data_IF_341522781187
#
_entry.id   IF_341522781187
#
_cell.length_a   1.000
_cell.length_b   1.000
_cell.length_c   1.000
_cell.angle_alpha   90.00
_cell.angle_beta   90.00
_cell.angle_gamma   90.00
#
_symmetry.space_group_name_H-M   'P 1'
#
loop_
_entity.id
_entity.type
_entity.pdbx_description
1 polymer ?
#
# COMPACT_ATOMS: atom_id res chain seq x y z
N UNK A 1 -8.23 -2.68 -18.41
CA UNK A 1 -7.65 -1.50 -17.97
C UNK A 1 -6.88 -1.23 -16.94
N UNK A 2 -5.13 -1.47 -17.71
CA UNK A 2 -4.02 -1.30 -16.88
C UNK A 2 -3.87 -0.55 -15.96
N UNK A 3 -4.74 0.39 -15.71
CA UNK A 3 -4.40 2.04 -15.31
C UNK A 3 -5.12 2.14 -13.68
N UNK A 4 -5.70 0.84 -13.40
CA UNK A 4 -6.57 0.68 -12.24
C UNK A 4 -5.73 0.01 -11.05
N UNK A 5 -4.95 -0.66 -11.56
CA UNK A 5 -3.42 -1.60 -10.55
C UNK A 5 -2.54 -1.00 -9.88
N UNK A 6 -3.19 0.17 -9.12
CA UNK A 6 -2.70 0.75 -8.07
C UNK A 6 -2.15 0.38 -6.87
N UNK A 7 -0.78 -0.03 -7.56
CA UNK A 7 -0.10 -0.46 -5.88
C UNK A 7 0.30 0.47 -5.33
N UNK A 8 1.07 0.22 -3.92
CA UNK A 8 1.37 1.51 -2.99
C UNK A 8 2.35 2.64 -3.58
N UNK A 9 2.61 2.40 -4.85
CA UNK A 9 3.47 3.66 -5.66
C UNK A 9 2.73 4.96 -5.93
N UNK A 10 1.58 4.82 -6.30
CA UNK A 10 0.72 5.86 -6.54
C UNK A 10 0.14 7.08 -5.59
N UNK A 11 0.85 6.59 -4.18
CA UNK A 11 0.61 7.83 -3.63
C UNK A 11 1.24 8.94 -3.47
N UNK A 12 2.84 9.37 -4.61
CA UNK A 12 3.18 10.21 -5.00
C UNK A 12 2.72 11.19 -6.57
N UNK A 13 1.34 10.35 -6.78
CA UNK A 13 0.90 10.88 -7.98
C UNK A 13 -0.57 11.79 -7.23
N UNK A 14 -0.30 12.85 -7.59
CA UNK A 14 -1.01 14.22 -6.93
C UNK A 14 -2.36 13.88 -7.36
N UNK A 15 -3.02 13.19 -6.72
CA UNK A 15 -4.83 13.14 -6.85
C UNK A 15 -4.98 14.17 -6.68
N UNK A 16 -6.07 15.17 -7.34
CA UNK A 16 -6.36 16.35 -6.60
C UNK A 16 -7.86 15.77 -5.59
N UNK A 17 -7.82 14.92 -5.49
CA UNK A 17 -9.70 14.54 -4.69
C UNK A 17 -9.31 12.78 -4.26
N UNK A 18 -8.40 12.00 -3.40
CA UNK A 18 -8.16 10.75 -3.49
C UNK A 18 -9.32 10.23 -2.52
N UNK A 19 -9.75 9.09 -2.76
CA UNK A 19 -11.16 8.51 -1.47
C UNK A 19 -10.02 8.04 -0.76
N UNK A 20 -10.68 7.89 0.30
CA UNK A 20 -9.75 7.91 1.69
C UNK A 20 -11.21 6.72 2.27
N UNK A 21 -10.79 5.43 3.25
CA UNK A 21 -11.24 4.86 3.51
C UNK A 21 -10.88 3.95 4.99
N UNK A 22 -11.32 3.84 6.15
CA UNK A 22 -10.76 4.22 7.18
C UNK A 22 -10.86 2.46 7.73
N UNK A 23 -9.92 2.09 7.76
CA UNK A 23 -9.54 0.19 7.93
C UNK A 23 -10.35 -0.34 9.63
N UNK A 24 -11.03 -1.18 9.11
CA UNK A 24 -11.64 -1.58 10.14
C UNK A 24 -12.06 -3.17 9.71
N UNK A 25 -12.44 -4.02 11.42
CA UNK A 25 -12.54 -5.47 11.14
C UNK A 25 -14.47 -5.68 10.48
N UNK A 26 -15.23 -4.91 9.90
CA UNK A 26 -16.12 -4.82 9.22
C UNK A 26 -16.80 -3.62 8.84
N UNK A 27 -17.47 -3.05 8.24
CA UNK A 27 -18.15 -2.06 7.19
C UNK A 27 -19.62 -1.79 8.63
N UNK A 28 -20.29 -1.93 9.75
CA UNK A 28 -20.56 -1.87 10.37
C UNK A 28 -20.32 -1.06 11.50
N UNK A 29 -21.13 0.47 11.84
CA UNK A 29 -20.69 0.67 12.99
C UNK A 29 -20.39 0.52 14.05
N UNK A 30 -21.33 -0.50 14.73
CA UNK A 30 -20.83 -1.10 16.35
C UNK A 30 -19.33 -2.03 16.55
N UNK A 31 -18.77 -2.44 14.98
CA UNK A 31 -17.72 -3.03 14.68
C UNK A 31 -16.48 -2.30 14.92
N UNK A 32 -15.22 -2.95 15.65
CA UNK A 32 -14.12 -2.13 15.54
C UNK A 32 -13.91 -1.52 17.00
N UNK A 33 -12.53 -1.02 17.78
CA UNK A 33 -12.48 -0.49 18.80
C UNK A 33 -12.74 0.94 19.30
N UNK A 34 -12.49 1.68 20.31
CA UNK A 34 -13.25 2.73 20.21
C UNK A 34 -12.11 3.85 19.89
N UNK A 35 -10.77 3.46 19.06
CA UNK A 35 -9.98 4.97 18.47
C UNK A 35 -10.51 4.65 16.98
N UNK A 36 -10.81 3.48 16.63
CA UNK A 36 -11.37 3.79 14.98
C UNK A 36 -12.79 4.32 14.82
N UNK A 37 -13.61 4.05 15.67
CA UNK A 37 -15.28 4.47 15.96
C UNK A 37 -14.63 5.91 16.13
N UNK A 38 -13.89 6.55 17.11
CA UNK A 38 -13.86 7.93 17.16
C UNK A 38 -13.32 8.94 15.99
N UNK A 39 -12.18 8.11 15.63
CA UNK A 39 -11.46 8.74 14.19
C UNK A 39 -12.54 8.82 13.25
N UNK A 40 -13.44 7.62 12.79
CA UNK A 40 -14.88 8.02 12.03
C UNK A 40 -15.69 8.83 11.78
N UNK A 41 -15.60 9.09 13.50
CA UNK A 41 -16.90 9.98 13.40
C UNK A 41 -16.17 11.47 13.38
N UNK A 42 -14.91 11.91 13.62
CA UNK A 42 -13.89 12.72 13.13
C UNK A 42 -13.64 12.91 11.76
N UNK A 43 -13.35 11.92 11.47
CA UNK A 43 -13.46 11.79 9.60
C UNK A 43 -14.28 12.17 8.63
N UNK A 44 -16.05 11.77 9.43
CA UNK A 44 -17.26 12.05 9.10
C UNK A 44 -17.67 13.80 9.16
N UNK A 45 -17.13 14.47 10.16
CA UNK A 45 -17.26 16.08 10.71
C UNK A 45 -16.65 16.47 9.57
N UNK A 46 -15.61 16.14 8.99
CA UNK A 46 -14.53 16.84 7.95
C UNK A 46 -14.89 16.49 6.47
N UNK A 47 -15.64 15.37 6.39
CA UNK A 47 -16.14 14.62 5.13
C UNK A 47 -16.36 15.85 3.92
N UNK A 48 -17.05 17.33 4.26
CA UNK A 48 -17.20 18.25 2.79
C UNK A 48 -16.33 18.37 2.49
N UNK A 49 -14.57 18.62 3.20
CA UNK A 49 -13.30 18.58 2.75
C UNK A 49 -12.61 17.89 2.52
N UNK A 50 -13.06 16.13 2.31
CA UNK A 50 -12.20 14.88 1.89
C UNK A 50 -13.12 14.60 1.49
N UNK A 51 -12.31 13.27 0.39
CA UNK A 51 -13.20 12.28 0.08
C UNK A 51 -13.19 11.10 1.08
N UNK A 52 -13.85 11.10 1.94
CA UNK A 52 -14.37 9.60 3.20
C UNK A 52 -15.03 8.87 2.34
N UNK A 53 -14.78 7.82 1.95
CA UNK A 53 -15.38 6.44 1.94
C UNK A 53 -16.78 5.63 3.02
N UNK A 54 -15.72 5.91 3.85
CA UNK A 54 -16.11 5.19 5.06
C UNK A 54 -15.10 3.79 5.49
N UNK A 55 -15.42 2.98 6.34
CA UNK A 55 -15.15 1.46 6.87
C UNK A 55 -14.62 0.69 5.21
N UNK A 56 -13.74 0.75 5.54
CA UNK A 56 -13.28 -0.70 4.40
C UNK A 56 -12.88 -1.69 5.41
N UNK A 57 -12.60 -3.04 5.15
CA UNK A 57 -12.00 -4.56 5.73
C UNK A 57 -10.61 -4.51 4.99
N UNK A 58 -10.15 -5.75 5.63
CA UNK A 58 -8.73 -5.88 5.27
C UNK A 58 -8.72 -6.60 3.74
N UNK A 59 -9.87 -7.37 3.51
CA UNK A 59 -9.58 -7.75 1.65
C UNK A 59 -10.50 -6.67 0.85
N UNK A 60 -10.81 -5.52 1.03
CA UNK A 60 -10.86 -3.95 0.42
C UNK A 60 -9.79 -3.56 0.18
N UNK A 61 -8.49 -4.04 0.80
CA UNK A 61 -6.85 -2.59 1.01
C UNK A 61 -6.59 -3.52 -0.68
N UNK A 62 -7.07 -4.29 -1.33
CA UNK A 62 -6.34 -4.45 -2.48
C UNK A 62 -6.86 -4.74 -3.91
N UNK A 63 -8.70 -4.10 -3.52
CA UNK A 63 -9.33 -3.94 -4.37
C UNK A 63 -9.43 -2.67 -5.03
N UNK A 64 -8.59 -1.39 -5.06
CA UNK A 64 -9.06 -0.14 -5.13
C UNK A 64 -10.22 0.30 -5.46
N UNK A 65 -10.72 0.67 -4.16
CA UNK A 65 -12.00 1.16 -4.13
C UNK A 65 -11.99 2.11 -3.56
N UNK A 66 -10.72 2.40 -2.46
CA UNK A 66 -10.12 3.51 -2.17
C UNK A 66 -8.54 3.91 -2.26
N UNK A 67 -7.79 4.96 -2.49
CA UNK A 67 -6.68 5.59 -2.32
C UNK A 67 -5.54 5.62 -1.56
N UNK A 68 -6.56 5.91 -0.49
CA UNK A 68 -6.06 5.80 0.66
C UNK A 68 -6.46 4.93 2.32
N UNK A 69 -5.76 4.35 2.21
CA UNK A 69 -6.20 3.37 3.42
C UNK A 69 -5.58 4.23 4.83
N UNK A 70 -6.67 4.74 5.84
CA UNK A 70 -6.13 5.18 7.06
C UNK A 70 -5.96 4.29 8.27
N UNK A 71 -5.00 3.35 9.07
CA UNK A 71 -5.12 2.93 10.29
C UNK A 71 -4.08 2.97 11.05
N UNK A 72 -4.57 2.41 12.46
CA UNK A 72 -3.18 2.43 13.12
C UNK A 72 -2.23 1.86 12.90
N UNK A 73 -0.79 1.99 13.92
CA UNK A 73 0.50 1.40 13.30
C UNK A 73 0.53 -0.61 13.54
N UNK A 74 -0.29 -1.06 14.01
CA UNK A 74 -0.64 -2.43 14.44
C UNK A 74 -1.34 -2.82 13.71
N UNK A 75 -3.09 -2.47 13.21
CA UNK A 75 -3.02 -3.50 12.56
C UNK A 75 -2.53 -3.64 10.98
N UNK A 76 -2.18 -2.04 10.94
CA UNK A 76 -1.54 -2.03 9.43
C UNK A 76 -0.36 -2.89 9.15
N UNK A 77 0.61 -2.62 10.70
CA UNK A 77 1.70 -3.53 10.40
C UNK A 77 1.12 -5.16 10.13
N UNK A 78 0.49 -5.43 10.82
CA UNK A 78 -0.20 -7.13 10.79
C UNK A 78 -0.83 -7.52 9.13
N UNK A 79 -1.61 -6.19 8.85
CA UNK A 79 -1.68 -6.59 7.62
C UNK A 79 -0.84 -6.10 6.07
N UNK A 80 -0.14 -5.66 6.26
CA UNK A 80 1.18 -5.89 5.42
C UNK A 80 1.75 -7.34 5.58
N UNK A 81 2.54 -7.29 6.93
CA UNK A 81 3.15 -8.49 7.05
C UNK A 81 2.36 -9.85 6.68
N UNK A 82 0.80 -9.81 7.10
CA UNK A 82 0.08 -10.97 7.09
C UNK A 82 -0.03 -10.54 4.84
N UNK A 83 0.03 -9.94 3.96
CA UNK A 83 0.01 -9.93 2.60
C UNK A 83 1.32 -10.58 2.06
N UNK A 84 2.43 -9.91 3.06
CA UNK A 84 3.87 -10.26 2.07
C UNK A 84 3.87 -11.92 2.76
N UNK A 85 3.83 -12.43 3.67
CA UNK A 85 3.62 -13.75 4.27
C UNK A 85 3.08 -14.69 3.26
N UNK A 86 1.30 -14.46 2.61
CA UNK A 86 0.70 -14.60 1.87
C UNK A 86 1.26 -14.94 0.41
N UNK A 87 1.58 -13.73 -0.36
CA UNK A 87 2.32 -13.37 -1.29
C UNK A 87 3.83 -15.06 -1.29
N UNK A 88 4.75 -14.63 -0.47
CA UNK A 88 5.45 -15.94 0.00
C UNK A 88 5.22 -17.55 -0.32
N UNK A 89 4.06 -17.84 0.69
CA UNK A 89 3.47 -18.82 0.32
C UNK A 89 2.93 -19.17 -0.76
N UNK A 90 2.12 -18.47 -1.34
CA UNK A 90 1.66 -18.52 -2.69
C UNK A 90 3.04 -18.54 -3.94
N UNK A 91 3.92 -18.16 -4.01
CA UNK A 91 5.28 -18.42 -4.33
C UNK A 91 5.70 -19.61 -3.97
N UNK A 92 5.85 -20.28 -3.10
CA UNK A 92 6.44 -21.95 -2.24
C UNK A 92 6.07 -22.74 -3.03
N UNK A 93 4.25 -22.64 -2.84
CA UNK A 93 3.49 -23.74 -3.85
C UNK A 93 3.32 -23.52 -5.22
N UNK A 94 3.57 -22.66 -5.46
CA UNK A 94 3.26 -22.69 -7.19
C UNK A 94 5.04 -23.20 -7.73
N UNK A 95 5.98 -22.70 -7.14
CA UNK A 95 7.29 -23.49 -7.39
C UNK A 95 7.60 -24.95 -6.83
N UNK A 96 6.48 -25.26 -6.13
CA UNK A 96 6.80 -27.30 -5.18
C UNK A 96 5.36 -27.53 -6.52
N UNK A 97 4.39 -26.76 -7.15
CA UNK A 97 3.82 -27.50 -8.01
C UNK A 97 4.77 -27.79 -9.55
N UNK A 98 4.91 -26.58 -9.79
CA UNK A 98 6.14 -27.12 -11.00
C UNK A 98 7.25 -27.88 -11.18
N UNK A 99 7.62 -27.78 -9.48
CA UNK A 99 8.91 -29.45 -9.83
C UNK A 99 7.90 -30.74 -9.59
N UNK A 100 6.44 -31.03 -9.32
CA UNK A 100 5.93 -32.12 -9.04
C UNK A 100 6.20 -33.44 -10.04
N UNK A 101 6.56 -32.55 -11.60
CA UNK A 101 6.59 -33.55 -12.88
C UNK A 101 7.31 -32.80 -13.68
N UNK A 102 7.39 -33.82 -14.70
CA UNK A 102 8.30 -33.24 -16.05
C UNK A 102 7.34 -32.84 -16.66
N UNK A 103 6.10 -32.83 -17.37
CA UNK A 103 5.48 -32.01 -17.48
C UNK A 103 4.81 -30.89 -16.94
N UNK A 104 4.79 -30.59 -15.60
CA UNK A 104 5.08 -29.46 -14.93
C UNK A 104 5.76 -28.60 -15.12
N UNK A 105 7.42 -29.42 -15.38
CA UNK A 105 8.72 -28.45 -15.28
C UNK A 105 8.52 -27.76 -16.89
N UNK A 106 8.14 -28.91 -17.59
CA UNK A 106 7.81 -28.04 -19.41
C UNK A 106 6.90 -26.85 -19.46
N UNK A 107 5.70 -27.09 -18.81
CA UNK A 107 4.79 -26.07 -18.73
C UNK A 107 5.73 -24.68 -17.77
N UNK A 108 6.02 -24.62 -16.71
CA UNK A 108 6.80 -23.79 -16.28
C UNK A 108 7.84 -23.36 -17.34
N UNK A 109 8.68 -23.72 -17.90
CA UNK A 109 9.54 -22.87 -19.19
C UNK A 109 8.36 -22.58 -19.89
N UNK A 110 7.73 -22.42 -20.07
CA UNK A 110 6.70 -21.99 -21.12
C UNK A 110 5.84 -21.10 -20.49
N UNK A 111 5.86 -20.88 -19.55
CA UNK A 111 5.28 -20.14 -18.75
C UNK A 111 6.12 -19.26 -18.04
N UNK A 112 7.60 -19.08 -18.22
CA UNK A 112 8.40 -18.42 -17.13
C UNK A 112 8.18 -17.12 -17.65
N UNK A 113 7.89 -16.42 -18.45
CA UNK A 113 8.00 -15.02 -18.72
C UNK A 113 6.18 -14.02 -18.65
N UNK A 114 5.50 -14.87 -18.18
CA UNK A 114 4.36 -14.73 -16.87
C UNK A 114 4.30 -14.66 -15.91
N UNK A 115 5.19 -15.66 -15.66
CA UNK A 115 5.65 -15.73 -13.86
C UNK A 115 6.58 -14.49 -14.12
N UNK A 116 7.42 -14.40 -14.35
CA UNK A 116 8.14 -12.98 -14.16
C UNK A 116 7.26 -11.55 -14.18
N UNK A 117 6.74 -11.48 -15.18
CA UNK A 117 5.83 -10.50 -15.23
C UNK A 117 5.03 -10.23 -14.09
N UNK A 118 4.68 -11.02 -13.22
CA UNK A 118 3.70 -11.21 -12.11
C UNK A 118 4.38 -11.57 -10.62
N UNK A 119 6.00 -11.65 -11.07
CA UNK A 119 6.80 -11.54 -9.99
C UNK A 119 6.94 -10.11 -10.06
N UNK A 120 7.45 -9.21 -10.63
CA UNK A 120 7.79 -7.89 -10.80
C UNK A 120 6.85 -7.08 -10.69
N UNK A 121 5.52 -7.29 -10.74
CA UNK A 121 3.84 -6.40 -10.73
C UNK A 121 4.21 -6.62 -8.87
N UNK A 122 4.44 -7.71 -8.04
CA UNK A 122 3.72 -7.90 -6.95
C UNK A 122 5.51 -7.59 -6.07
N UNK A 123 6.32 -7.04 -6.80
CA UNK A 123 7.89 -7.21 -5.62
C UNK A 123 8.09 -6.14 -4.26
N UNK A 124 7.85 -5.95 -3.27
CA UNK A 124 7.66 -5.59 -2.65
C UNK A 124 8.79 -4.21 -2.24
N UNK A 125 9.97 -4.63 -3.03
CA UNK A 125 10.97 -3.63 -3.32
C UNK A 125 10.77 -2.20 -3.59
N UNK A 126 9.78 -2.49 -5.24
CA UNK A 126 9.58 -1.26 -5.78
C UNK A 126 8.67 -0.30 -5.19
N UNK A 127 8.29 -0.45 -3.73
CA UNK A 127 7.53 0.28 -2.87
C UNK A 127 8.12 -0.05 -1.86
N UNK A 128 9.51 0.19 -1.52
CA UNK A 128 10.22 1.00 -0.50
C UNK A 128 10.19 2.26 -0.42
N UNK A 129 9.85 2.79 0.80
CA UNK A 129 9.98 3.94 1.00
C UNK A 129 8.61 4.67 1.59
N UNK A 130 8.60 4.56 3.08
CA UNK A 130 7.63 5.13 3.74
C UNK A 130 8.13 6.50 4.12
N UNK A 131 7.31 7.41 4.19
CA UNK A 131 7.40 8.88 4.29
C UNK A 131 6.86 8.96 6.04
N UNK A 132 7.90 9.78 6.88
CA UNK A 132 7.24 9.89 8.11
C UNK A 132 6.52 11.60 8.05
N UNK A 133 5.05 11.49 8.43
CA UNK A 133 4.37 12.21 8.62
C UNK A 133 4.86 13.32 9.98
N UNK A 134 4.49 14.64 9.42
CA UNK A 134 4.30 16.15 10.78
C UNK A 134 5.95 16.35 11.04
N UNK A 135 6.71 15.98 10.51
CA UNK A 135 7.98 16.70 10.26
C UNK A 135 7.92 17.67 9.40
N UNK A 136 9.35 18.58 9.91
CA UNK A 136 9.77 19.79 9.36
C UNK A 136 10.75 19.58 8.45
N UNK A 137 11.30 18.12 7.48
CA UNK A 137 11.76 18.33 7.06
C UNK A 137 11.18 16.59 6.67
N UNK A 138 11.97 15.88 5.17
CA UNK A 138 11.34 14.86 4.27
C UNK A 138 12.33 13.94 4.70
N UNK A 139 11.83 12.53 5.64
CA UNK A 139 12.43 11.77 6.11
C UNK A 139 11.46 10.15 5.94
N UNK A 140 12.45 9.78 5.11
CA UNK A 140 11.99 8.36 4.32
C UNK A 140 12.37 7.44 5.32
N UNK A 141 11.71 6.33 5.25
CA UNK A 141 11.91 5.39 6.32
C UNK A 141 12.36 4.21 5.43
N UNK A 142 13.58 3.34 4.87
CA UNK A 142 13.29 2.42 4.28
C UNK A 142 13.07 1.07 5.23
N UNK A 143 12.45 -0.33 4.35
CA UNK A 143 12.72 -1.17 4.98
C UNK A 143 14.20 -1.81 5.64
N UNK A 144 14.34 -2.31 6.66
CA UNK A 144 15.61 -3.04 7.64
C UNK A 144 16.10 -3.95 6.29
N UNK A 145 15.44 -5.21 6.27
CA UNK A 145 15.78 -6.42 5.18
C UNK A 145 15.99 -5.65 3.54
N UNK A 146 15.99 -4.68 2.99
CA UNK A 146 16.08 -4.40 1.80
C UNK A 146 17.18 -4.43 0.84
N UNK A 147 17.19 -4.80 -0.17
CA UNK A 147 18.72 -5.05 -1.17
C UNK A 147 18.69 -3.40 -1.44
N UNK A 148 20.21 -2.89 -2.30
CA UNK A 148 20.49 -2.07 -3.26
C UNK A 148 18.88 -1.84 -4.02
N UNK A 149 18.63 -2.39 -4.35
CA UNK A 149 17.44 -1.84 -5.60
C UNK A 149 15.99 -1.47 -4.80
N UNK A 150 15.85 -1.92 -3.56
CA UNK A 150 14.71 -1.28 -2.76
C UNK A 150 14.87 -0.31 -1.96
N UNK A 151 16.57 -0.14 -1.66
CA UNK A 151 16.85 1.10 -0.86
C UNK A 151 16.99 2.16 -2.26
N UNK A 152 17.41 2.11 -3.18
CA UNK A 152 17.30 3.24 -4.88
C UNK A 152 15.78 3.69 -4.63
N UNK A 153 14.99 2.77 -4.67
CA UNK A 153 13.46 2.61 -4.97
C UNK A 153 13.07 4.14 -3.52
N UNK A 154 13.65 3.43 -2.41
CA UNK A 154 13.10 4.59 -1.31
C UNK A 154 14.13 6.13 -1.39
N UNK A 155 15.25 5.93 -2.28
CA UNK A 155 15.93 7.74 -2.16
C UNK A 155 14.25 8.23 -3.57
N UNK A 156 14.49 7.54 -4.50
CA UNK A 156 13.58 8.24 -5.51
C UNK A 156 12.38 8.37 -4.27
N UNK A 157 12.09 8.31 -3.83
CA UNK A 157 10.59 8.41 -3.07
C UNK A 157 11.34 9.86 -2.61
N UNK A 158 12.26 9.66 -1.61
CA UNK A 158 12.48 11.26 -1.17
C UNK A 158 12.92 12.29 -2.49
N UNK A 159 13.73 12.11 -3.55
CA UNK A 159 13.79 12.70 -4.41
C UNK A 159 12.33 13.53 -5.17
N UNK A 160 11.25 12.65 -5.42
CA UNK A 160 10.07 12.89 -5.73
C UNK A 160 9.26 13.86 -4.77
N UNK A 161 9.37 13.57 -3.34
CA UNK A 161 8.78 14.68 -2.69
C UNK A 161 9.46 15.65 -2.50
N UNK A 162 11.14 15.61 -2.64
CA UNK A 162 11.82 17.13 -3.00
C UNK A 162 11.00 18.25 -3.69
N UNK A 163 11.53 17.35 -5.37
CA UNK A 163 10.35 17.94 -6.27
C UNK A 163 9.38 18.53 -6.49
N UNK A 164 8.32 17.98 -6.00
CA UNK A 164 7.00 18.01 -5.04
C UNK A 164 7.12 18.91 -4.49
N UNK A 165 7.81 19.71 -4.01
CA UNK A 165 7.51 20.69 -2.86
C UNK A 165 6.81 20.26 -1.47
N UNK A 166 7.16 18.97 -1.26
CA UNK A 166 6.01 18.48 -0.36
C UNK A 166 6.01 19.03 0.77
N UNK A 167 6.44 19.80 1.57
CA UNK A 167 6.54 20.57 3.27
C UNK A 167 5.68 21.65 2.63
N UNK A 168 5.92 22.17 1.57
CA UNK A 168 5.58 24.14 1.21
C UNK A 168 3.57 22.97 1.48
N UNK A 169 3.20 22.30 0.23
CA UNK A 169 2.04 21.93 0.11
C UNK A 169 1.07 20.87 1.32
N UNK A 170 1.77 20.55 2.07
CA UNK A 170 1.20 20.27 3.59
C UNK A 170 1.15 21.38 4.37
N UNK A 171 2.18 22.27 4.54
CA UNK A 171 1.86 23.32 5.06
C UNK A 171 0.48 24.61 4.71
N UNK A 172 0.33 24.54 3.69
CA UNK A 172 -0.70 25.21 3.11
C UNK A 172 -2.29 24.46 2.91
N UNK A 173 -2.32 23.14 3.79
CA UNK A 173 -3.25 22.55 3.88
C UNK A 173 -3.62 22.23 5.47
N UNK A 174 -2.53 21.96 6.31
CA UNK A 174 -2.84 22.08 7.72
C UNK A 174 -3.57 23.29 8.21
N UNK A 175 -2.74 24.37 7.60
CA UNK A 175 -3.07 25.93 8.33
C UNK A 175 -4.96 26.19 7.72
N UNK A 176 -5.63 25.20 7.55
CA UNK A 176 -6.70 25.52 7.32
C UNK A 176 -7.46 25.25 8.91
#
# INVERSE_FOLDING_TARGET
DASKSRGLGDVYKRQKNPVLGLLNVGSEHIKGNSVVKQTFEDLKKISPKINFYGFIEGNDINKGNVDVVVTDGFSGNIALKTAEGVAELIFTFLKNSYKSSLVSKIGYFLSKPAINRFKTRIDPRKYNGAVLLGLNGIVVKSHGGTDAFGFCNAISVAVSLIENSYINEIEKKIKI
#
